data_IF_448314946222
#
_entry.id   IF_448314946222
#
_cell.length_a   1.000
_cell.length_b   1.000
_cell.length_c   1.000
_cell.angle_alpha   90.00
_cell.angle_beta   90.00
_cell.angle_gamma   90.00
#
_symmetry.space_group_name_H-M   'P 1'
#
loop_
_entity.id
_entity.type
_entity.pdbx_description
1 polymer ?
#
# COMPACT_ATOMS: atom_id res chain seq x y z
N UNK A 1 -2.48 16.79 -79.58
CA UNK A 1 -3.30 16.84 -78.61
C UNK A 1 -2.59 15.78 -77.35
N UNK A 2 -2.27 15.99 -76.54
CA UNK A 2 -1.75 15.18 -75.52
C UNK A 2 -2.18 15.47 -73.94
N UNK A 3 -2.80 14.80 -73.44
CA UNK A 3 -3.16 15.31 -72.45
C UNK A 3 -2.74 14.09 -71.38
N UNK A 4 -1.75 14.48 -70.68
CA UNK A 4 -1.13 14.44 -69.21
C UNK A 4 -1.83 13.72 -68.24
N UNK A 5 -2.25 12.67 -67.97
CA UNK A 5 -2.89 12.45 -66.59
C UNK A 5 -2.06 12.59 -65.64
N UNK A 6 -2.01 13.54 -64.32
CA UNK A 6 -1.13 13.62 -63.78
C UNK A 6 -1.68 12.65 -62.45
N UNK A 7 -1.41 11.83 -61.70
CA UNK A 7 -1.80 10.26 -60.78
C UNK A 7 -1.27 11.21 -59.25
N UNK A 8 -2.29 11.79 -58.31
CA UNK A 8 -1.65 12.35 -57.04
C UNK A 8 -1.97 10.99 -56.30
N UNK A 9 -0.50 10.66 -55.91
CA UNK A 9 -0.92 9.90 -54.54
C UNK A 9 -0.92 10.33 -53.13
N UNK A 10 -1.88 10.57 -52.34
CA UNK A 10 -2.02 10.75 -51.23
C UNK A 10 -1.54 9.55 -49.97
N UNK A 11 -0.34 9.64 -49.57
CA UNK A 11 -0.16 8.83 -49.00
C UNK A 11 -0.66 9.47 -47.86
N UNK A 12 -1.13 8.32 -46.87
CA UNK A 12 -2.42 8.20 -45.45
C UNK A 12 -0.79 8.13 -44.46
N UNK A 13 -0.73 8.68 -43.76
CA UNK A 13 0.61 8.75 -42.62
C UNK A 13 -0.38 7.95 -41.63
N UNK A 14 -0.37 6.61 -41.29
CA UNK A 14 -1.03 5.90 -39.66
C UNK A 14 0.03 6.41 -38.60
N UNK A 15 -0.29 7.66 -38.33
CA UNK A 15 0.26 7.54 -36.67
C UNK A 15 -0.26 6.32 -35.80
N UNK A 16 1.12 5.68 -35.27
CA UNK A 16 0.69 4.64 -34.64
C UNK A 16 1.40 5.49 -33.08
N UNK A 17 -0.20 5.29 -32.18
CA UNK A 17 0.34 5.79 -30.95
C UNK A 17 0.15 4.72 -30.14
N UNK A 18 1.39 4.57 -29.39
CA UNK A 18 1.54 3.30 -28.69
C UNK A 18 1.01 3.78 -27.43
N UNK A 19 -0.34 2.73 -26.97
CA UNK A 19 -1.07 3.19 -25.72
C UNK A 19 -0.04 2.72 -25.15
N UNK A 20 0.71 3.33 -23.86
CA UNK A 20 0.70 2.61 -22.71
C UNK A 20 -0.07 1.71 -22.03
N UNK A 21 0.52 0.67 -21.87
CA UNK A 21 -0.45 -0.57 -20.94
C UNK A 21 0.09 0.30 -19.69
N UNK A 22 -1.11 0.83 -19.47
CA UNK A 22 -1.17 0.84 -17.79
C UNK A 22 -1.30 -0.51 -16.97
N UNK A 23 -0.20 -0.95 -16.32
CA UNK A 23 -0.38 -2.26 -15.41
C UNK A 23 -1.45 -2.22 -14.94
N UNK A 24 -2.07 -3.23 -14.74
CA UNK A 24 -3.41 -3.60 -14.12
C UNK A 24 -3.09 -3.39 -12.63
N UNK A 25 -3.81 -2.96 -11.60
CA UNK A 25 -3.63 -3.15 -10.78
C UNK A 25 -4.64 -4.43 -10.09
N UNK A 26 -3.67 -5.37 -9.59
CA UNK A 26 -4.16 -6.32 -8.61
C UNK A 26 -4.29 -6.71 -7.53
N UNK A 27 -5.62 -6.73 -7.11
CA UNK A 27 -6.42 -6.68 -5.75
C UNK A 27 -5.98 -7.43 -4.64
N UNK A 28 -5.03 -7.35 -3.54
CA UNK A 28 -4.59 -8.37 -2.44
C UNK A 28 -6.06 -7.77 -1.83
N UNK A 29 -6.74 -7.27 -1.10
CA UNK A 29 -7.63 -7.09 -0.39
C UNK A 29 -9.00 -5.80 -0.51
N UNK A 30 -9.90 -6.02 -0.35
CA UNK A 30 -10.91 -5.10 -0.34
C UNK A 30 -11.92 -5.09 0.45
N UNK A 31 -11.40 -5.44 1.68
CA UNK A 31 -12.13 -6.04 3.16
C UNK A 31 -13.58 -6.55 2.67
N UNK A 32 -13.99 -7.00 1.74
CA UNK A 32 -15.62 -7.83 1.76
C UNK A 32 -15.82 -8.96 1.91
N UNK A 33 -15.06 -9.93 2.41
CA UNK A 33 -15.47 -11.20 3.01
C UNK A 33 -14.26 -11.71 4.16
N UNK A 34 -14.99 -11.11 4.80
CA UNK A 34 -14.57 -11.63 6.78
C UNK A 34 -13.03 -10.91 7.05
N UNK A 35 -13.01 -9.96 6.84
CA UNK A 35 -11.99 -9.29 6.79
C UNK A 35 -11.36 -9.85 8.45
N UNK A 36 -11.84 -9.73 9.09
CA UNK A 36 -11.51 -10.31 10.74
C UNK A 36 -10.85 -11.28 10.66
N UNK A 37 -10.60 -12.04 9.75
CA UNK A 37 -9.88 -13.42 9.76
C UNK A 37 -8.69 -13.18 9.02
N UNK A 38 -8.34 -12.46 8.03
CA UNK A 38 -7.16 -11.92 7.67
C UNK A 38 -5.84 -11.10 8.53
N UNK A 39 -7.12 -10.48 8.53
CA UNK A 39 -6.69 -8.26 9.44
C UNK A 39 -6.10 -8.85 10.91
N UNK A 40 -5.05 -8.39 11.57
CA UNK A 40 -4.91 -8.27 12.89
C UNK A 40 -4.37 -7.29 13.56
N UNK A 41 -4.80 -6.76 14.09
CA UNK A 41 -4.47 -5.46 15.19
C UNK A 41 -3.57 -5.93 15.84
N UNK A 42 -2.30 -4.92 16.05
CA UNK A 42 -1.34 -5.08 17.07
C UNK A 42 -0.76 -3.50 17.34
N UNK A 43 -0.60 -3.68 18.53
CA UNK A 43 0.21 -1.97 19.19
C UNK A 43 1.38 -2.55 19.85
N UNK A 44 2.25 -1.78 20.22
CA UNK A 44 3.83 -1.94 20.66
C UNK A 44 3.55 -2.15 22.01
N UNK A 45 2.26 -2.41 22.76
CA UNK A 45 2.28 -3.21 23.93
C UNK A 45 2.62 -4.67 24.23
N UNK A 46 2.98 -5.28 22.82
CA UNK A 46 3.58 -6.36 22.82
C UNK A 46 5.05 -6.32 23.25
N UNK A 47 5.55 -5.11 23.37
CA UNK A 47 7.35 -4.88 23.54
C UNK A 47 7.18 -4.11 24.63
N UNK A 48 5.92 -3.95 25.40
CA UNK A 48 5.92 -2.66 26.90
C UNK A 48 5.45 -1.36 26.75
N UNK A 49 5.40 -0.93 25.28
CA UNK A 49 4.85 0.22 24.68
C UNK A 49 3.36 0.48 25.03
N UNK A 50 3.08 1.64 25.32
CA UNK A 50 1.17 2.27 25.87
C UNK A 50 0.44 2.61 24.75
N UNK A 51 1.15 2.44 23.88
CA UNK A 51 -0.01 2.97 22.40
C UNK A 51 -0.93 1.93 22.82
N UNK A 52 -2.54 2.54 22.28
CA UNK A 52 -3.58 1.95 22.19
C UNK A 52 -4.59 1.79 21.13
N UNK A 53 -5.16 0.94 20.63
CA UNK A 53 -6.70 1.03 19.23
C UNK A 53 -7.26 -0.03 19.28
N UNK A 54 -7.76 0.41 18.10
CA UNK A 54 -8.38 -0.83 17.21
C UNK A 54 -8.46 -0.98 15.94
N UNK A 55 -8.77 -2.17 15.36
CA UNK A 55 -9.33 -2.30 13.95
C UNK A 55 -10.70 -2.36 13.29
N UNK A 56 -11.69 -2.37 12.87
CA UNK A 56 -13.07 -2.05 12.79
C UNK A 56 -13.52 -2.34 11.25
N UNK A 57 -13.80 -3.32 10.81
CA UNK A 57 -14.78 -3.31 9.45
C UNK A 57 -16.27 -2.47 9.33
N UNK A 58 -16.35 -2.33 8.17
CA UNK A 58 -17.55 -1.60 8.21
C UNK A 58 -17.53 -1.86 6.39
N UNK A 59 -19.36 -1.33 6.61
CA UNK A 59 -19.45 -1.42 4.94
C UNK A 59 -20.21 0.10 4.45
N UNK A 60 -20.22 0.92 3.55
CA UNK A 60 -20.62 1.89 3.43
C UNK A 60 -20.88 1.81 1.66
N UNK A 61 -22.16 2.51 1.60
CA UNK A 61 -21.79 2.42 0.13
C UNK A 61 -21.77 1.48 -1.28
N UNK A 62 -22.29 -0.31 -0.55
CA UNK A 62 -21.89 -1.48 -0.86
C UNK A 62 -20.27 -1.48 -1.35
N UNK A 63 -19.09 -0.36 -0.57
CA UNK A 63 -18.10 -0.70 -0.57
C UNK A 63 -17.57 -1.39 0.92
N UNK A 64 -16.48 -2.27 1.86
CA UNK A 64 -16.07 -1.96 2.68
C UNK A 64 -14.42 -1.56 2.83
N UNK A 65 -14.41 -0.99 4.18
CA UNK A 65 -13.24 -0.57 4.50
C UNK A 65 -13.05 -1.03 5.83
N UNK A 66 -11.31 -1.17 6.11
CA UNK A 66 -11.08 -1.22 7.28
C UNK A 66 -10.49 0.49 8.42
N UNK A 67 -11.37 0.50 9.23
CA UNK A 67 -10.97 1.74 10.36
C UNK A 67 -10.16 1.34 11.14
N UNK A 68 -8.57 1.93 11.57
CA UNK A 68 -8.13 1.59 12.47
C UNK A 68 -8.05 3.44 13.17
N UNK A 69 -8.66 3.14 14.66
CA UNK A 69 -8.35 4.05 15.32
C UNK A 69 -7.73 4.08 17.00
N UNK A 70 -6.81 5.09 17.10
CA UNK A 70 -5.93 4.27 18.59
C UNK A 70 -5.19 5.92 18.96
N UNK A 71 -4.48 5.80 19.91
CA UNK A 71 -3.72 6.76 20.45
C UNK A 71 -2.26 6.16 20.05
N UNK A 72 -1.14 6.70 19.68
CA UNK A 72 0.29 6.40 19.61
C UNK A 72 1.22 6.96 20.99
N UNK A 73 1.75 6.55 21.14
CA UNK A 73 2.43 7.29 22.36
C UNK A 73 3.98 6.36 22.40
N UNK A 74 4.97 7.38 22.24
CA UNK A 74 6.42 6.94 22.60
C UNK A 74 7.23 6.29 24.27
N UNK A 75 6.14 6.49 24.84
CA UNK A 75 6.33 6.03 25.89
C UNK A 75 6.99 4.63 25.82
N UNK A 76 8.09 4.37 27.28
CA UNK A 76 8.40 3.06 27.03
C UNK A 76 9.04 1.97 25.85
N UNK A 77 9.60 2.94 24.81
CA UNK A 77 10.20 2.88 23.44
C UNK A 77 9.46 1.65 23.23
N UNK A 78 7.96 2.54 23.05
CA UNK A 78 6.65 2.20 22.18
C UNK A 78 6.69 2.75 21.01
N UNK A 79 5.70 3.05 19.98
CA UNK A 79 5.35 4.06 19.20
C UNK A 79 4.88 3.78 18.51
N UNK A 80 3.74 3.23 18.31
CA UNK A 80 3.25 2.32 16.89
C UNK A 80 1.88 1.55 17.53
N UNK A 81 0.89 1.63 16.20
CA UNK A 81 -0.56 0.64 16.17
C UNK A 81 -0.44 0.77 14.66
N UNK A 82 -1.06 -0.89 14.25
CA UNK A 82 -1.20 -1.20 12.78
C UNK A 82 -2.41 -2.70 12.56
N UNK A 83 -2.32 -2.35 11.51
CA UNK A 83 -3.43 -3.66 11.27
C UNK A 83 -2.44 -4.50 10.10
N UNK A 84 -2.35 -5.62 9.91
CA UNK A 84 -1.44 -6.18 9.48
C UNK A 84 -2.30 -7.52 8.79
N UNK A 85 -2.04 -8.34 7.40
CA UNK A 85 -2.14 -9.46 7.22
C UNK A 85 -1.25 -10.29 6.25
N UNK A 86 -1.33 -11.40 6.58
CA UNK A 86 -0.08 -12.25 5.50
C UNK A 86 -0.96 -12.18 4.09
N UNK A 87 0.49 -12.33 3.15
CA UNK A 87 0.22 -12.22 1.99
C UNK A 87 -0.09 -13.96 1.56
N UNK A 88 -0.98 -14.61 0.88
CA UNK A 88 -1.05 -15.66 0.50
C UNK A 88 -0.31 -16.61 -0.37
N UNK A 89 0.08 -15.37 -1.18
CA UNK A 89 1.02 -15.83 -2.51
C UNK A 89 2.03 -14.68 -2.50
N UNK A 90 3.03 -14.83 -3.01
CA UNK A 90 4.14 -14.15 -3.28
C UNK A 90 3.32 -12.87 -4.47
N UNK A 91 3.75 -12.08 -4.42
CA UNK A 91 3.69 -11.01 -5.82
C UNK A 91 4.18 -11.76 -6.71
N UNK A 92 4.27 -11.34 -7.91
CA UNK A 92 5.08 -11.61 -9.20
C UNK A 92 6.37 -10.65 -9.46
N UNK A 93 7.33 -10.77 -10.17
CA UNK A 93 8.65 -10.23 -10.28
C UNK A 93 8.32 -9.18 -11.23
N UNK A 94 7.27 -8.37 -11.62
CA UNK A 94 6.61 -7.93 -12.40
C UNK A 94 6.16 -6.55 -11.09
N UNK A 95 5.79 -6.86 -10.43
CA UNK A 95 5.27 -5.84 -9.53
C UNK A 95 5.88 -4.87 -8.90
N UNK A 96 5.85 -3.83 -9.57
CA UNK A 96 6.44 -1.91 -9.52
C UNK A 96 6.17 -1.75 -7.61
N UNK A 97 5.05 -1.57 -7.24
CA UNK A 97 4.68 -1.38 -5.86
C UNK A 97 3.39 -1.70 -5.49
N UNK A 98 2.92 -1.00 -4.31
CA UNK A 98 1.62 -1.27 -4.00
C UNK A 98 0.43 0.24 -3.89
N UNK A 99 -0.52 -0.16 -4.30
CA UNK A 99 -1.53 0.83 -4.52
C UNK A 99 -2.65 0.60 -2.63
N UNK A 100 -2.91 1.26 -2.65
CA UNK A 100 -4.14 2.14 -1.43
C UNK A 100 -4.89 3.11 -2.17
N UNK A 101 -6.72 2.80 -1.66
CA UNK A 101 -7.68 3.69 -1.70
C UNK A 101 -7.50 3.92 0.08
N UNK A 102 -7.36 5.56 0.47
CA UNK A 102 -7.19 5.48 1.75
C UNK A 102 -7.88 7.30 2.04
N UNK A 103 -8.75 7.03 3.50
CA UNK A 103 -9.22 8.78 4.28
C UNK A 103 -8.70 8.39 5.74
N UNK A 104 -8.51 9.60 6.43
CA UNK A 104 -8.04 9.67 7.43
C UNK A 104 -7.85 11.22 8.04
N UNK A 105 -7.43 11.46 9.26
CA UNK A 105 -7.25 12.55 9.84
C UNK A 105 -6.17 14.07 9.86
N UNK A 106 -5.85 13.47 8.16
CA UNK A 106 -5.06 14.90 7.85
C UNK A 106 -3.35 14.07 8.26
N UNK A 107 -3.13 13.10 8.56
CA UNK A 107 -1.64 12.41 9.39
C UNK A 107 -1.20 12.31 8.52
N UNK A 108 -0.03 11.45 8.86
CA UNK A 108 1.30 10.51 7.80
C UNK A 108 0.98 9.46 8.62
N UNK A 109 0.89 8.55 7.92
CA UNK A 109 0.40 6.72 8.14
C UNK A 109 1.91 6.36 7.07
N UNK A 110 2.19 4.87 7.39
CA UNK A 110 3.36 4.50 6.73
C UNK A 110 2.54 3.16 6.22
N UNK A 111 3.41 2.45 5.29
CA UNK A 111 3.38 0.53 5.14
C UNK A 111 4.31 0.17 5.54
N UNK A 112 3.85 -1.16 6.18
CA UNK A 112 5.10 -1.62 6.75
C UNK A 112 5.29 -3.00 6.06
N UNK A 113 6.54 -3.28 5.23
CA UNK A 113 6.25 -4.76 4.53
C UNK A 113 7.48 -6.00 5.06
N UNK A 114 6.63 -6.99 5.54
CA UNK A 114 8.12 -8.08 5.64
C UNK A 114 8.11 -8.78 5.14
N UNK A 115 9.06 -9.31 4.73
CA UNK A 115 9.74 -10.80 3.49
C UNK A 115 10.36 -11.75 4.00
N UNK A 116 10.44 -12.50 3.53
CA UNK A 116 11.34 -13.69 3.99
C UNK A 116 12.61 -13.88 4.51
N UNK A 117 13.31 -12.54 3.98
CA UNK A 117 14.29 -11.99 4.85
C UNK A 117 14.55 -10.89 6.16
N UNK A 118 13.08 -11.02 6.45
CA UNK A 118 13.05 -10.20 7.83
C UNK A 118 12.56 -11.33 8.96
N UNK A 119 14.36 -11.89 9.47
CA UNK A 119 13.63 -12.61 10.38
C UNK A 119 13.33 -12.26 12.25
N UNK A 120 13.73 -10.90 12.22
CA UNK A 120 13.35 -10.75 13.29
C UNK A 120 12.44 -9.64 13.43
N UNK A 121 11.39 -9.22 14.67
CA UNK A 121 10.10 -8.67 14.70
C UNK A 121 10.18 -7.58 14.65
N UNK A 122 11.30 -6.61 15.28
CA UNK A 122 11.53 -5.65 14.76
C UNK A 122 12.31 -4.85 12.71
N UNK A 123 11.98 -6.12 12.48
CA UNK A 123 13.03 -5.87 10.62
C UNK A 123 11.28 -5.85 10.03
N UNK A 124 11.20 -4.58 9.11
CA UNK A 124 10.45 -4.34 7.81
C UNK A 124 11.22 -3.43 7.72
N UNK A 125 10.16 -3.01 5.74
CA UNK A 125 10.38 -2.13 5.25
C UNK A 125 9.46 -1.60 5.26
N UNK A 126 9.83 0.22 5.55
CA UNK A 126 8.62 1.31 5.87
C UNK A 126 8.64 2.14 4.40
N UNK A 127 7.19 2.24 3.60
CA UNK A 127 7.23 3.87 3.11
C UNK A 127 6.24 4.49 4.16
N UNK A 128 5.99 6.17 4.17
CA UNK A 128 5.39 6.66 4.45
C UNK A 128 4.20 7.47 3.31
N UNK A 129 3.01 7.74 3.62
CA UNK A 129 1.94 8.50 2.66
C UNK A 129 1.31 9.47 3.84
N UNK A 130 0.75 10.08 3.17
CA UNK A 130 -0.41 11.44 3.72
C UNK A 130 -1.75 10.68 3.84
N UNK A 131 -2.89 10.66 4.29
CA UNK A 131 -3.89 10.96 4.22
C UNK A 131 -4.56 12.09 4.43
N UNK A 132 -5.95 12.54 3.99
CA UNK A 132 -6.98 13.57 3.40
C UNK A 132 -7.87 13.12 4.24
N UNK A 133 -9.16 13.71 4.51
CA UNK A 133 -10.47 13.70 5.02
C UNK A 133 -11.60 12.57 3.52
N UNK A 134 -11.02 13.03 2.73
CA UNK A 134 -11.47 12.66 1.25
C UNK A 134 -10.85 10.81 0.97
N UNK A 135 -11.53 10.44 0.09
CA UNK A 135 -10.93 8.71 -0.15
C UNK A 135 -9.99 9.48 -1.66
N UNK A 136 -8.62 8.32 -1.25
CA UNK A 136 -7.71 8.94 -2.33
C UNK A 136 -6.75 7.58 -2.54
N UNK A 137 -6.24 7.99 -3.89
CA UNK A 137 -4.99 6.95 -4.24
C UNK A 137 -3.95 7.20 -3.81
N UNK A 138 -3.31 5.98 -2.79
CA UNK A 138 -1.98 6.22 -2.64
C UNK A 138 -0.88 5.27 -3.22
N UNK A 139 0.62 5.69 -4.05
CA UNK A 139 1.07 4.61 -4.98
C UNK A 139 2.72 4.59 -4.54
N UNK A 140 2.74 3.27 -3.94
CA UNK A 140 3.86 3.19 -3.07
C UNK A 140 4.80 2.71 -3.90
N UNK A 141 5.92 2.77 -4.33
CA UNK A 141 7.15 1.96 -5.31
C UNK A 141 7.83 1.27 -4.41
N UNK A 142 8.18 0.14 -4.60
CA UNK A 142 9.07 -0.67 -3.44
C UNK A 142 10.69 0.10 -3.46
N UNK A 143 10.85 0.89 -4.35
CA UNK A 143 12.36 1.85 -4.36
C UNK A 143 12.18 3.26 -3.29
N UNK A 144 10.59 3.36 -2.77
CA UNK A 144 10.29 4.11 -1.77
C UNK A 144 10.52 3.99 -0.12
N UNK A 145 10.42 2.11 -0.32
CA UNK A 145 10.68 1.88 1.12
C UNK A 145 11.90 1.29 1.71
N UNK A 146 12.24 2.00 2.69
CA UNK A 146 13.58 1.86 3.23
C UNK A 146 13.53 0.51 4.42
N UNK A 147 14.49 0.27 4.39
CA UNK A 147 14.88 -0.90 5.71
C UNK A 147 14.92 -0.52 6.63
N UNK A 148 14.39 -1.11 7.56
CA UNK A 148 14.70 -0.63 9.10
C UNK A 148 16.18 -1.16 9.93
N UNK A 149 16.50 -1.91 9.16
CA UNK A 149 17.94 -2.26 9.39
C UNK A 149 19.11 -2.74 8.51
N UNK A 150 20.30 -2.49 9.25
CA UNK A 150 21.64 -3.03 8.03
C UNK A 150 21.47 -4.51 7.64
N UNK A 151 21.05 -5.35 7.95
CA UNK A 151 21.12 -6.33 8.02
C UNK A 151 20.23 -7.38 6.98
N UNK A 152 19.08 -5.96 6.43
CA UNK A 152 18.17 -6.46 5.17
C UNK A 152 18.92 -5.52 3.87
N UNK A 153 17.97 -6.36 2.86
CA UNK A 153 18.46 -5.88 1.45
C UNK A 153 18.21 -4.39 1.82
N UNK A 154 18.69 -3.57 0.79
CA UNK A 154 18.33 -2.25 0.50
C UNK A 154 17.09 -2.07 0.04
N UNK A 155 16.31 -2.88 -0.65
CA UNK A 155 15.09 -2.83 -1.24
C UNK A 155 14.49 -4.09 -1.20
N UNK A 156 12.78 -4.11 -0.50
CA UNK A 156 12.21 -5.54 -0.67
C UNK A 156 11.87 -5.91 -1.67
N UNK A 157 12.16 -7.28 -2.19
CA UNK A 157 11.41 -8.20 -3.59
C UNK A 157 10.07 -8.24 -3.62
N UNK A 158 9.40 -8.15 -4.35
CA UNK A 158 8.26 -8.28 -4.31
C UNK A 158 7.95 -9.91 -3.98
N UNK A 159 8.08 -11.07 -4.88
CA UNK A 159 8.49 -12.11 -4.98
C UNK A 159 8.58 -12.55 -3.21
N UNK A 160 9.45 -11.92 -2.33
CA UNK A 160 10.09 -12.06 -1.05
C UNK A 160 8.82 -11.83 0.42
N UNK A 161 7.86 -10.67 -0.43
CA UNK A 161 6.78 -10.24 -0.10
C UNK A 161 6.06 -11.62 0.89
N UNK A 162 5.84 -11.06 2.31
CA UNK A 162 5.07 -12.44 3.13
C UNK A 162 4.21 -11.20 3.97
N UNK A 163 3.98 -10.26 4.53
CA UNK A 163 3.02 -9.50 5.15
C UNK A 163 2.90 -8.04 4.45
N UNK A 164 1.91 -7.18 4.66
CA UNK A 164 1.43 -5.89 4.28
C UNK A 164 0.81 -4.95 5.78
N UNK A 165 1.59 -4.51 6.24
CA UNK A 165 0.62 -3.37 7.14
C UNK A 165 0.29 -2.19 6.97
N UNK A 166 -0.61 -1.67 7.77
CA UNK A 166 -0.79 -0.12 7.76
C UNK A 166 -0.46 0.25 8.69
N UNK A 167 -0.23 1.68 9.37
CA UNK A 167 0.91 1.51 10.47
C UNK A 167 0.56 3.17 10.96
N UNK A 168 0.30 3.70 11.72
CA UNK A 168 0.36 4.99 12.65
C UNK A 168 1.96 4.67 13.25
N UNK A 169 2.95 5.19 13.31
CA UNK A 169 4.01 5.43 13.53
C UNK A 169 4.72 7.01 13.98
N UNK A 170 6.09 6.17 15.47
CA UNK A 170 6.84 7.30 15.67
C UNK A 170 6.80 8.61 15.59
N UNK A 171 5.78 8.78 16.70
CA UNK A 171 5.48 9.85 17.54
C UNK A 171 4.48 9.83 18.08
N UNK A 172 4.00 10.73 19.14
CA UNK A 172 2.54 10.84 20.11
C UNK A 172 1.63 11.49 18.83
N UNK A 173 0.79 10.68 18.68
CA UNK A 173 -0.86 11.28 17.99
C UNK A 173 -1.94 10.84 18.03
N UNK A 174 -2.72 10.85 18.24
CA UNK A 174 -4.48 10.41 17.81
C UNK A 174 -4.22 9.95 15.79
N UNK A 175 -4.07 8.57 16.23
CA UNK A 175 -4.76 8.02 14.64
C UNK A 175 -6.09 7.57 14.23
N UNK A 176 -6.45 8.05 12.97
CA UNK A 176 -7.72 7.81 12.76
C UNK A 176 -7.28 7.46 10.79
N UNK A 177 -7.61 6.44 10.59
CA UNK A 177 -7.51 5.94 8.95
C UNK A 177 -8.05 4.74 8.46
N UNK A 178 -9.31 5.25 7.62
CA UNK A 178 -9.98 4.48 6.94
C UNK A 178 -8.94 3.53 5.60
N UNK A 179 -8.97 2.24 5.46
CA UNK A 179 -8.39 1.38 3.82
C UNK A 179 -9.46 0.85 3.35
N UNK A 180 -9.94 0.94 2.01
CA UNK A 180 -10.94 0.18 1.56
C UNK A 180 -10.21 -0.53 -0.04
N UNK A 181 -9.19 -0.49 0.18
CA UNK A 181 -8.78 -1.43 -0.71
C UNK A 181 -6.80 -1.77 -0.78
N UNK A 182 -6.49 -2.14 -1.05
CA UNK A 182 -5.09 -3.25 -1.15
C UNK A 182 -4.85 -3.48 -2.23
N UNK A 183 -4.09 -3.32 -2.99
CA UNK A 183 -3.71 -3.51 -4.12
C UNK A 183 -1.94 -3.31 -4.90
N UNK A 184 -1.19 -4.30 -5.78
CA UNK A 184 -0.50 -3.73 -6.15
C UNK A 184 -0.47 -3.61 -8.18
N UNK A 185 0.57 -3.04 -8.21
CA UNK A 185 0.57 -3.07 -9.82
C UNK A 185 1.92 -2.93 -10.14
#
# INVERSE_FOLDING_TARGET
MHSTFSLIIMAVLVIWNPSAATAEDILIDNFKSQPETRWRFIADSVMGGVSSGKVSFFQEDEQSHARMVGSVSTKNNGGFIQFRTKLPLALPNSAVGLRLVVRGNDQRYFVHLRTSGTLLPWQYYQAAFAVNREWSEVRLTFDAFKASGVLLRTLPRPENLKSVGIVAFGRDHEAEIDVREVSYF
#
